data_IF_364455396645
#
_entry.id   IF_364455396645
#
_cell.length_a   1.000
_cell.length_b   1.000
_cell.length_c   1.000
_cell.angle_alpha   90.00
_cell.angle_beta   90.00
_cell.angle_gamma   90.00
#
_symmetry.space_group_name_H-M   'P 1'
#
loop_
_entity.id
_entity.type
_entity.pdbx_description
1 polymer ?
#
# COMPACT_ATOMS: atom_id res chain seq x y z
N UNK A 1 3.75 -13.58 -10.20
CA UNK A 1 5.04 -13.99 -10.47
C UNK A 1 6.35 -12.67 -10.80
N UNK A 2 5.61 -11.90 -11.54
CA UNK A 2 6.56 -10.52 -12.10
C UNK A 2 6.92 -9.99 -11.24
N UNK A 3 6.17 -9.77 -10.11
CA UNK A 3 6.34 -8.90 -8.85
C UNK A 3 7.08 -9.51 -8.19
N UNK A 4 7.42 -10.52 -7.48
CA UNK A 4 7.93 -11.14 -6.92
C UNK A 4 9.49 -11.15 -7.17
N UNK A 5 9.87 -11.48 -8.47
CA UNK A 5 10.85 -11.35 -9.28
C UNK A 5 11.45 -9.44 -9.31
N UNK A 6 10.57 -8.80 -9.86
CA UNK A 6 11.22 -7.00 -9.74
C UNK A 6 11.38 -7.04 -7.88
N UNK A 7 11.07 -6.99 -6.87
CA UNK A 7 11.45 -7.05 -5.36
C UNK A 7 12.55 -7.60 -5.62
N UNK A 8 13.16 -8.86 -5.53
CA UNK A 8 14.14 -9.43 -5.48
C UNK A 8 15.67 -8.80 -6.52
N UNK A 9 15.15 -8.60 -7.82
CA UNK A 9 16.47 -7.78 -8.49
C UNK A 9 16.44 -6.29 -7.98
N UNK A 10 15.22 -6.32 -6.84
CA UNK A 10 16.02 -4.66 -6.47
C UNK A 10 16.29 -4.88 -5.26
N UNK A 11 16.31 -5.76 -4.57
CA UNK A 11 17.51 -6.18 -3.58
C UNK A 11 18.51 -6.75 -3.68
N UNK A 12 18.62 -7.51 -5.04
CA UNK A 12 20.16 -7.56 -5.84
C UNK A 12 20.61 -6.54 -6.55
N UNK A 13 20.60 -5.15 -6.53
CA UNK A 13 21.34 -3.79 -6.71
C UNK A 13 22.14 -3.58 -5.33
N UNK A 14 21.83 -3.91 -4.15
CA UNK A 14 22.34 -3.74 -3.07
C UNK A 14 21.95 -2.46 -2.59
N UNK A 15 21.32 -1.56 -3.15
CA UNK A 15 20.57 0.02 -2.24
C UNK A 15 19.66 -0.29 -1.75
N UNK A 16 18.94 -1.36 -1.51
CA UNK A 16 17.97 -1.74 -0.27
C UNK A 16 18.08 -2.62 0.17
N UNK A 17 17.56 -2.42 1.50
CA UNK A 17 17.43 -2.93 2.54
C UNK A 17 16.14 -3.83 2.65
N UNK A 18 15.72 -3.61 2.09
CA UNK A 18 13.77 -4.21 1.88
C UNK A 18 13.00 -4.05 0.43
N UNK A 19 12.05 -5.07 0.28
CA UNK A 19 11.42 -4.70 -1.23
C UNK A 19 10.10 -5.38 -1.14
N UNK A 20 9.03 -4.71 -1.15
CA UNK A 20 7.78 -5.43 -0.72
C UNK A 20 6.20 -4.32 -1.48
N UNK A 21 5.62 -5.48 -1.30
CA UNK A 21 4.43 -5.56 -2.47
C UNK A 21 3.56 -3.53 -1.64
N UNK A 22 3.47 -2.91 -2.30
CA UNK A 22 2.45 -1.78 -2.27
C UNK A 22 1.76 -1.49 -3.13
N UNK A 23 0.14 -0.84 -2.65
CA UNK A 23 -0.35 -0.07 -3.44
C UNK A 23 -1.18 1.16 -3.18
N UNK A 24 -1.67 2.19 -4.41
CA UNK A 24 -1.71 3.47 -4.13
C UNK A 24 -3.35 3.10 -3.51
N UNK A 25 -4.06 4.77 -2.55
CA UNK A 25 -4.93 4.99 -2.06
C UNK A 25 -5.92 5.26 -2.80
N UNK A 26 -6.81 4.89 -2.97
CA UNK A 26 -7.83 5.13 -4.19
C UNK A 26 -8.42 6.26 -4.42
N UNK A 27 -8.42 6.90 -2.78
CA UNK A 27 -8.63 8.56 -2.41
C UNK A 27 -7.48 9.29 -1.85
N UNK A 28 -6.98 10.24 -2.02
CA UNK A 28 -6.15 11.14 -1.02
C UNK A 28 -6.56 10.82 0.29
N UNK A 29 -5.39 10.35 1.34
CA UNK A 29 -5.53 10.04 2.63
C UNK A 29 -5.36 11.91 3.02
N UNK A 30 -4.65 12.62 2.43
CA UNK A 30 -4.63 13.70 3.06
C UNK A 30 -5.64 14.62 3.13
N UNK A 31 -6.57 14.17 2.61
CA UNK A 31 -8.13 14.83 2.74
C UNK A 31 -9.14 14.08 3.30
N UNK A 32 -8.78 12.82 4.40
CA UNK A 32 -9.11 11.89 5.28
C UNK A 32 -10.17 12.82 5.97
N UNK A 33 -11.08 12.49 6.63
CA UNK A 33 -11.84 12.95 8.13
C UNK A 33 -12.30 11.67 8.96
N UNK A 34 -12.37 12.23 10.19
CA UNK A 34 -13.23 10.95 11.18
C UNK A 34 -13.87 11.59 11.66
N UNK A 35 -14.65 10.64 12.04
CA UNK A 35 -16.27 10.84 12.99
C UNK A 35 -15.45 11.46 14.59
N UNK A 36 -16.36 12.61 15.05
CA UNK A 36 -15.80 13.15 16.73
C UNK A 36 -17.07 12.96 17.66
N UNK A 37 -16.97 12.93 18.52
CA UNK A 37 -17.70 12.68 20.18
C UNK A 37 -19.23 13.27 19.54
N UNK A 38 -19.03 14.48 19.29
CA UNK A 38 -20.23 15.69 19.14
C UNK A 38 -21.09 15.28 17.73
N UNK A 39 -20.79 13.97 17.25
CA UNK A 39 -21.47 13.84 15.87
C UNK A 39 -20.97 14.32 14.72
N UNK A 40 -20.19 15.18 14.61
CA UNK A 40 -19.61 16.22 13.77
C UNK A 40 -18.11 15.43 13.35
N UNK A 41 -17.93 15.86 11.88
CA UNK A 41 -16.32 15.29 11.04
C UNK A 41 -15.05 16.62 11.58
N UNK A 42 -14.05 16.28 11.54
CA UNK A 42 -12.89 16.66 11.67
C UNK A 42 -11.60 16.37 10.49
N UNK A 43 -10.89 16.73 9.97
CA UNK A 43 -9.85 16.23 9.48
C UNK A 43 -8.70 15.98 9.59
N UNK A 44 -8.26 15.28 9.38
CA UNK A 44 -6.98 14.69 9.79
C UNK A 44 -5.57 15.32 9.48
N UNK A 45 -6.07 16.09 8.41
CA UNK A 45 -4.56 16.96 7.64
C UNK A 45 -5.59 18.54 7.25
N UNK A 46 -5.98 19.33 8.25
CA UNK A 46 -7.03 20.36 7.85
C UNK A 46 -6.30 21.23 7.01
N UNK A 47 -5.18 21.32 7.20
CA UNK A 47 -4.17 22.26 6.15
C UNK A 47 -4.14 22.10 4.25
N UNK A 48 -5.10 20.66 4.12
CA UNK A 48 -4.86 20.36 2.89
C UNK A 48 -6.40 20.41 2.36
N UNK A 49 -7.11 21.43 3.01
CA UNK A 49 -8.60 21.48 2.66
C UNK A 49 -9.13 21.90 1.38
N UNK A 50 -8.18 22.98 1.23
CA UNK A 50 -8.09 24.01 -0.18
C UNK A 50 -7.52 22.98 -1.31
N UNK A 51 -6.55 22.29 -1.07
CA UNK A 51 -5.85 21.81 -2.45
C UNK A 51 -6.79 20.53 -2.62
N UNK A 52 -6.66 20.47 -4.30
CA UNK A 52 -6.91 19.98 -4.92
C UNK A 52 -6.19 18.04 -5.00
N UNK A 53 -6.75 17.12 -4.83
CA UNK A 53 -6.92 15.83 -4.83
C UNK A 53 -5.60 15.27 -6.07
N UNK A 54 -5.21 15.92 -7.13
CA UNK A 54 -4.28 15.45 -7.90
C UNK A 54 -3.06 16.25 -7.54
N UNK A 55 -3.31 17.53 -6.64
CA UNK A 55 -1.60 18.42 -6.70
C UNK A 55 -1.30 17.83 -5.07
N UNK A 56 -1.78 16.40 -4.44
CA UNK A 56 -1.66 16.08 -3.23
C UNK A 56 -0.73 15.03 -3.60
N UNK A 57 0.85 14.56 -3.20
CA UNK A 57 1.44 14.10 -3.22
C UNK A 57 0.62 11.93 -3.27
N UNK A 58 0.67 10.89 -4.14
CA UNK A 58 0.41 9.39 -3.96
C UNK A 58 0.77 9.22 -2.74
N UNK A 59 0.26 8.69 -2.08
CA UNK A 59 0.14 7.38 -0.62
C UNK A 59 0.04 6.15 -0.74
N UNK A 60 1.05 5.60 -0.66
CA UNK A 60 1.08 4.12 -0.45
C UNK A 60 0.80 3.06 0.59
N UNK A 61 0.22 2.28 0.41
CA UNK A 61 0.27 1.45 1.57
C UNK A 61 0.51 0.05 1.88
N UNK A 62 0.81 -1.00 2.43
CA UNK A 62 1.11 -2.49 2.34
C UNK A 62 0.44 -3.21 1.67
N UNK A 63 0.70 -3.79 0.60
CA UNK A 63 -0.36 -4.64 0.19
C UNK A 63 -0.29 -6.27 0.36
N UNK A 64 0.20 -6.11 1.58
CA UNK A 64 0.47 -7.97 1.96
C UNK A 64 0.40 -8.95 1.61
N UNK A 65 1.42 -8.40 0.29
CA UNK A 65 1.66 -9.86 -0.32
C UNK A 65 2.78 -10.65 -0.66
N UNK A 66 4.34 -9.98 0.28
CA UNK A 66 5.18 -10.23 0.03
C UNK A 66 6.17 -9.21 0.86
N UNK A 67 7.25 -9.85 1.05
CA UNK A 67 8.28 -8.84 1.67
C UNK A 67 9.49 -9.69 1.41
N UNK A 68 10.24 -9.00 1.09
CA UNK A 68 11.65 -9.10 0.83
C UNK A 68 12.83 -8.33 1.68
N UNK A 69 13.41 -9.03 2.59
CA UNK A 69 14.63 -8.24 3.04
C UNK A 69 16.13 -8.62 3.33
N UNK A 70 16.86 -8.50 3.52
CA UNK A 70 18.40 -8.31 3.24
C UNK A 70 18.42 -9.56 5.07
N UNK A 71 18.96 -10.28 5.03
CA UNK A 71 19.30 -11.26 6.47
C UNK A 71 19.72 -10.23 7.69
N UNK A 72 20.53 -9.39 7.22
CA UNK A 72 21.25 -8.47 8.00
C UNK A 72 19.88 -7.53 8.87
N UNK A 73 19.10 -6.78 7.98
CA UNK A 73 17.77 -6.09 7.88
C UNK A 73 16.67 -7.01 9.04
N UNK A 74 17.01 -7.90 8.51
CA UNK A 74 15.76 -8.86 9.36
C UNK A 74 16.39 -8.99 10.92
N UNK A 75 17.64 -9.60 10.82
CA UNK A 75 18.14 -9.89 12.30
C UNK A 75 18.52 -8.77 13.51
N UNK A 76 18.63 -7.06 12.74
CA UNK A 76 18.76 -6.59 13.49
C UNK A 76 17.45 -5.74 14.01
N UNK A 77 16.28 -6.33 13.43
CA UNK A 77 15.16 -5.54 13.17
C UNK A 77 14.53 -4.30 13.00
N UNK A 78 15.32 -4.00 11.59
CA UNK A 78 15.45 -2.90 11.00
C UNK A 78 13.79 -2.65 10.63
N UNK A 79 13.64 -1.18 10.82
CA UNK A 79 12.17 -0.66 10.34
C UNK A 79 11.95 -0.85 8.86
N UNK A 80 10.80 -1.03 8.14
CA UNK A 80 10.60 -1.25 7.15
C UNK A 80 9.95 0.06 6.39
N UNK A 81 9.10 0.31 7.27
CA UNK A 81 8.69 1.56 6.42
C UNK A 81 9.50 3.01 6.31
N UNK A 82 10.71 2.79 5.94
CA UNK A 82 11.85 3.60 5.79
C UNK A 82 12.36 3.93 4.35
N UNK A 83 13.23 5.00 4.01
CA UNK A 83 13.77 5.63 2.76
C UNK A 83 14.79 4.39 2.28
N UNK A 84 15.08 3.15 3.36
CA UNK A 84 16.07 1.80 2.37
C UNK A 84 15.29 0.70 2.17
N UNK A 85 13.68 0.90 1.49
CA UNK A 85 12.94 0.30 1.63
C UNK A 85 12.41 0.23 -0.45
N UNK A 86 12.34 -0.51 -0.83
CA UNK A 86 11.70 -0.07 -2.18
C UNK A 86 10.37 -0.75 -2.75
N UNK A 87 9.63 0.14 -2.75
CA UNK A 87 8.09 -0.17 -3.30
C UNK A 87 7.95 -1.11 -4.16
N UNK A 88 7.21 -2.14 -4.26
CA UNK A 88 6.73 -2.88 -5.41
C UNK A 88 5.25 -2.44 -5.82
N UNK A 89 5.15 -1.84 -6.82
CA UNK A 89 3.73 -1.51 -6.59
C UNK A 89 3.21 -2.54 -7.51
N UNK A 90 1.85 -2.17 -6.96
CA UNK A 90 1.06 -3.65 -7.17
C UNK A 90 -0.28 -2.68 -8.20
N UNK A 91 -1.24 -2.87 -8.97
CA UNK A 91 -2.47 -1.99 -9.29
C UNK A 91 -3.38 -2.61 -8.47
N UNK A 92 -4.24 -1.63 -8.20
CA UNK A 92 -5.18 -1.69 -6.90
C UNK A 92 -5.91 -2.72 -7.03
N UNK A 93 -6.64 -3.00 -8.40
CA UNK A 93 -7.64 -4.14 -8.50
C UNK A 93 -7.02 -5.59 -8.86
N UNK A 94 -5.58 -6.01 -8.02
CA UNK A 94 -4.92 -7.00 -8.05
C UNK A 94 -4.53 -7.44 -6.16
N UNK A 95 -5.49 -5.88 -5.28
CA UNK A 95 -4.82 -6.13 -4.23
C UNK A 95 -6.07 -6.19 -3.08
N UNK A 96 -6.13 -7.28 -2.14
CA UNK A 96 -7.05 -7.05 -1.40
C UNK A 96 -6.39 -7.97 -0.02
N UNK A 97 -6.56 -7.47 1.02
CA UNK A 97 -6.03 -8.18 2.25
C UNK A 97 -7.17 -8.34 2.49
N UNK A 98 -7.51 -9.31 3.68
CA UNK A 98 -8.83 -10.35 3.93
C UNK A 98 -8.78 -10.38 5.12
N UNK A 99 -9.21 -9.63 6.00
CA UNK A 99 -9.51 -9.33 7.61
C UNK A 99 -11.06 -9.75 7.97
N UNK A 100 -12.09 -9.41 6.84
CA UNK A 100 -13.64 -9.18 7.26
C UNK A 100 -14.06 -10.22 6.10
N UNK A 101 -15.37 -10.38 6.34
CA UNK A 101 -16.24 -10.91 5.32
C UNK A 101 -16.52 -10.18 4.23
N UNK A 102 -16.78 -8.55 4.63
CA UNK A 102 -16.40 -7.75 3.54
C UNK A 102 -15.80 -7.65 2.88
N UNK A 103 -14.27 -8.11 3.23
CA UNK A 103 -13.19 -7.97 2.18
C UNK A 103 -12.49 -9.22 1.82
N UNK A 104 -13.47 -10.46 1.84
CA UNK A 104 -13.41 -11.64 1.49
C UNK A 104 -14.79 -11.18 -0.08
N UNK A 105 -15.19 -10.77 0.45
CA UNK A 105 -16.64 -10.54 -0.80
C UNK A 105 -16.39 -9.71 -1.98
N UNK A 106 -15.33 -8.40 -1.63
CA UNK A 106 -14.39 -7.75 -2.17
C UNK A 106 -13.41 -8.23 -2.79
N UNK A 107 -12.55 -9.69 -3.00
CA UNK A 107 -11.77 -10.39 -3.21
C UNK A 107 -12.46 -11.22 -4.46
N UNK A 108 -13.48 -11.89 -3.85
CA UNK A 108 -14.07 -12.70 -4.91
C UNK A 108 -14.66 -11.84 -6.65
N UNK A 109 -14.80 -10.53 -6.20
CA UNK A 109 -15.51 -9.33 -7.04
C UNK A 109 -14.00 -9.37 -8.06
N UNK A 110 -12.53 -8.72 -7.24
CA UNK A 110 -11.65 -9.00 -8.26
C UNK A 110 -11.38 -9.62 -8.89
N UNK A 111 -10.79 -11.23 -8.17
CA UNK A 111 -10.82 -11.97 -8.75
C UNK A 111 -11.42 -12.08 -9.89
N UNK A 112 -12.82 -12.26 -10.00
CA UNK A 112 -13.93 -12.37 -11.04
C UNK A 112 -13.98 -11.74 -12.02
N UNK A 113 -13.59 -10.56 -11.70
CA UNK A 113 -13.09 -9.17 -12.74
C UNK A 113 -11.92 -9.77 -13.53
N UNK A 114 -10.90 -10.19 -12.41
CA UNK A 114 -9.28 -10.40 -13.60
C UNK A 114 -9.86 -11.37 -13.99
N UNK A 115 -10.25 -12.36 -14.58
CA UNK A 115 -10.68 -13.55 -14.71
C UNK A 115 -11.54 -13.37 -16.08
N UNK A 116 -12.38 -12.32 -16.23
CA UNK A 116 -12.53 -12.27 -17.28
C UNK A 116 -12.18 -11.30 -18.26
N UNK A 117 -11.15 -10.65 -17.62
CA UNK A 117 -10.27 -9.31 -18.49
C UNK A 117 -8.89 -10.43 -18.78
N UNK A 118 -8.67 -11.87 -18.50
CA UNK A 118 -7.63 -12.62 -19.04
C UNK A 118 -8.41 -13.62 -20.15
#
# INVERSE_FOLDING_TARGET
KDDLVKGFEALNTGKWKYAFSVTDFEYSIFRSFKEIPSGGVEMFFSEYFKKRSQDLPIALHDAAQFYWGKPDAWLSSLKMFERHSYPVIIPRWRVQDIDTEDDWKRAELLFTTQMLTN
#
